data_IF_946276161168
#
_entry.id   IF_946276161168
#
_cell.length_a   1.000
_cell.length_b   1.000
_cell.length_c   1.000
_cell.angle_alpha   90.00
_cell.angle_beta   90.00
_cell.angle_gamma   90.00
#
_symmetry.space_group_name_H-M   'P 1'
#
loop_
_entity.id
_entity.type
_entity.pdbx_description
1 polymer ?
#
# COMPACT_ATOMS: atom_id res chain seq x y z
N UNK A 1 -29.02 41.97 8.85
CA UNK A 1 -28.72 41.16 8.08
C UNK A 1 -27.70 41.78 7.55
N UNK A 2 -26.48 42.58 7.98
CA UNK A 2 -25.07 43.39 7.53
C UNK A 2 -24.32 41.89 8.73
N UNK A 3 -24.84 41.87 9.74
CA UNK A 3 -23.75 41.12 10.90
C UNK A 3 -23.68 39.66 10.79
N UNK A 4 -24.79 39.30 10.14
CA UNK A 4 -25.25 38.22 10.09
C UNK A 4 -24.23 37.45 8.73
N UNK A 5 -23.78 38.38 7.49
CA UNK A 5 -23.39 38.39 6.88
C UNK A 5 -21.80 38.05 7.02
N UNK A 6 -21.42 39.14 7.83
CA UNK A 6 -20.13 39.30 8.56
C UNK A 6 -19.60 37.87 9.72
N UNK A 7 -20.52 37.51 10.05
CA UNK A 7 -20.51 36.27 10.85
C UNK A 7 -20.40 34.71 9.88
N UNK A 8 -21.00 34.77 8.94
CA UNK A 8 -20.60 33.45 7.30
C UNK A 8 -19.30 34.04 7.15
N UNK A 9 -19.07 35.21 6.80
CA UNK A 9 -17.79 35.51 6.31
C UNK A 9 -16.52 35.13 7.19
N UNK A 10 -16.41 35.13 8.40
CA UNK A 10 -15.49 35.17 9.42
C UNK A 10 -15.34 33.31 9.59
N UNK A 11 -16.81 32.67 9.55
CA UNK A 11 -16.95 31.04 9.44
C UNK A 11 -16.52 30.64 8.19
N UNK A 12 -16.44 30.97 7.01
CA UNK A 12 -15.63 30.77 6.07
C UNK A 12 -14.52 30.93 5.30
N UNK A 13 -14.09 31.96 6.28
CA UNK A 13 -12.72 32.33 6.16
C UNK A 13 -11.75 31.13 7.01
N UNK A 14 -12.33 30.51 8.29
CA UNK A 14 -11.60 29.44 8.83
C UNK A 14 -12.15 27.94 8.21
N UNK A 15 -12.92 27.86 7.30
CA UNK A 15 -12.78 26.79 6.32
C UNK A 15 -12.29 26.42 5.67
N UNK A 16 -11.70 27.71 4.68
CA UNK A 16 -11.15 27.98 3.74
C UNK A 16 -9.70 28.18 4.15
N UNK A 17 -9.13 28.16 5.40
CA UNK A 17 -7.98 28.43 5.96
C UNK A 17 -7.40 26.72 6.61
N UNK A 18 -8.66 25.81 7.17
CA UNK A 18 -8.96 24.66 7.24
C UNK A 18 -8.15 23.64 5.82
N UNK A 19 -9.10 23.91 4.72
CA UNK A 19 -8.89 23.28 3.54
C UNK A 19 -7.43 23.61 2.92
N UNK A 20 -7.04 25.30 2.86
CA UNK A 20 -5.45 25.05 2.90
C UNK A 20 -4.83 24.83 3.66
N UNK A 21 -4.99 23.87 4.34
CA UNK A 21 -4.22 23.51 5.75
C UNK A 21 -3.14 24.52 6.66
N UNK A 22 -3.41 25.58 6.81
CA UNK A 22 -2.82 26.44 7.12
C UNK A 22 -2.26 26.40 9.03
N UNK A 23 -1.58 26.71 9.61
CA UNK A 23 -1.06 26.63 10.66
C UNK A 23 -2.20 27.34 11.71
N UNK A 24 -2.57 26.46 12.91
CA UNK A 24 -3.51 26.97 13.90
C UNK A 24 -3.59 28.67 14.31
N UNK A 25 -2.21 29.35 14.49
CA UNK A 25 -2.21 31.09 14.31
C UNK A 25 -2.53 31.74 13.26
N UNK A 26 -2.10 30.82 11.94
CA UNK A 26 -2.14 31.77 10.77
C UNK A 26 -3.67 32.00 10.86
N UNK A 27 -4.63 30.71 11.01
CA UNK A 27 -5.90 30.47 10.63
C UNK A 27 -6.75 31.31 11.52
N UNK A 28 -5.98 31.89 12.70
CA UNK A 28 -6.71 32.82 13.74
C UNK A 28 -6.47 34.48 13.31
N UNK A 29 -5.69 34.50 13.17
CA UNK A 29 -5.13 35.30 12.35
C UNK A 29 -5.91 36.10 11.14
N UNK A 30 -6.61 35.19 10.04
CA UNK A 30 -7.12 35.52 9.35
C UNK A 30 -8.40 35.87 9.83
N UNK A 31 -8.89 34.83 10.72
CA UNK A 31 -10.23 35.13 10.95
C UNK A 31 -10.40 36.56 11.76
N UNK A 32 -9.69 36.63 12.40
CA UNK A 32 -9.99 38.12 13.71
C UNK A 32 -9.27 39.15 12.17
N UNK A 33 -8.43 39.55 11.58
CA UNK A 33 -8.65 40.25 10.09
C UNK A 33 -10.16 40.44 9.64
N UNK A 34 -10.81 39.27 8.87
CA UNK A 34 -12.49 39.28 8.92
C UNK A 34 -13.15 39.89 9.39
N UNK A 35 -13.35 39.87 10.87
CA UNK A 35 -13.51 40.24 12.30
C UNK A 35 -13.34 41.62 12.20
N UNK A 36 -12.01 42.18 12.00
CA UNK A 36 -11.33 43.79 12.08
C UNK A 36 -12.03 44.40 11.41
N UNK A 37 -12.28 43.81 9.61
CA UNK A 37 -13.11 44.90 8.51
C UNK A 37 -14.19 44.97 8.72
N UNK A 38 -15.32 44.19 9.19
CA UNK A 38 -16.46 44.18 9.78
C UNK A 38 -16.96 45.06 11.08
N UNK A 39 -15.56 45.23 12.13
CA UNK A 39 -15.80 46.34 12.90
C UNK A 39 -15.69 47.94 11.84
N UNK A 40 -14.73 47.74 11.08
CA UNK A 40 -14.56 49.11 10.55
C UNK A 40 -15.73 49.60 9.72
N UNK A 41 -16.40 48.47 9.29
CA UNK A 41 -17.82 48.63 8.19
C UNK A 41 -19.32 49.28 9.38
N UNK A 42 -19.13 49.09 10.70
CA UNK A 42 -20.01 49.43 11.62
C UNK A 42 -21.08 48.44 11.98
N UNK A 43 -20.93 47.12 11.79
CA UNK A 43 -21.24 45.81 11.49
C UNK A 43 -21.14 44.79 12.92
N UNK A 44 -19.77 45.40 13.67
CA UNK A 44 -19.67 44.26 14.49
C UNK A 44 -19.06 45.33 15.71
N UNK A 45 -18.85 44.88 16.74
CA UNK A 45 -18.84 45.82 17.55
C UNK A 45 -17.67 45.11 18.95
N UNK A 46 -17.77 45.09 20.16
CA UNK A 46 -17.12 44.85 21.16
C UNK A 46 -17.51 43.47 21.66
N UNK A 47 -18.74 43.55 21.53
CA UNK A 47 -19.54 41.68 22.18
C UNK A 47 -18.91 40.71 20.72
N UNK A 48 -18.36 40.68 19.91
CA UNK A 48 -17.55 40.01 18.95
C UNK A 48 -16.84 39.61 18.82
N UNK A 49 -15.64 40.92 19.22
CA UNK A 49 -14.49 40.64 19.79
C UNK A 49 -14.51 39.67 20.84
N UNK A 50 -14.92 40.26 22.42
CA UNK A 50 -15.76 39.14 22.91
C UNK A 50 -15.38 37.62 22.89
N UNK A 51 -16.52 37.51 22.11
CA UNK A 51 -16.52 36.34 21.92
C UNK A 51 -15.89 35.56 21.09
N UNK A 52 -15.17 36.66 20.14
CA UNK A 52 -13.95 35.34 19.18
C UNK A 52 -12.91 34.93 20.23
N UNK A 53 -12.50 35.52 21.46
CA UNK A 53 -11.15 35.83 22.03
C UNK A 53 -11.39 34.55 23.25
N UNK A 54 -12.98 34.72 23.68
CA UNK A 54 -13.11 33.68 24.35
C UNK A 54 -13.51 32.07 23.56
N UNK A 55 -13.66 32.13 22.39
CA UNK A 55 -13.92 30.52 21.66
C UNK A 55 -12.55 30.46 21.24
N UNK A 56 -11.66 31.41 20.73
CA UNK A 56 -10.07 30.95 20.37
C UNK A 56 -8.86 31.14 21.07
N UNK A 57 -9.11 31.43 22.44
CA UNK A 57 -7.96 31.43 22.91
C UNK A 57 -7.76 30.49 23.73
N UNK A 58 -8.68 29.40 24.07
CA UNK A 58 -8.62 28.28 24.40
C UNK A 58 -7.55 26.97 23.24
N UNK A 59 -7.79 27.29 22.27
CA UNK A 59 -7.16 26.90 20.89
C UNK A 59 -5.88 27.50 20.72
N UNK A 60 -5.80 28.45 20.99
CA UNK A 60 -4.61 29.56 20.56
C UNK A 60 -3.45 29.52 21.88
N UNK A 61 -3.65 28.77 22.99
CA UNK A 61 -2.86 29.10 23.95
C UNK A 61 -2.43 27.68 24.19
N UNK A 62 -1.36 27.01 24.35
CA UNK A 62 -0.63 26.00 24.38
C UNK A 62 -1.16 25.20 25.67
N UNK A 63 -0.69 26.19 26.92
CA UNK A 63 -0.88 25.93 28.28
C UNK A 63 -2.48 25.36 28.55
N UNK A 64 -3.49 26.08 27.73
CA UNK A 64 -4.68 26.01 28.01
C UNK A 64 -4.73 24.33 27.18
N UNK A 65 -4.71 24.63 25.53
CA UNK A 65 -5.11 23.40 24.68
C UNK A 65 -4.58 22.06 24.85
N UNK A 66 -3.19 21.92 25.35
CA UNK A 66 -2.90 20.95 25.61
C UNK A 66 -3.81 19.55 26.91
N UNK A 67 -3.40 20.40 27.65
CA UNK A 67 -4.11 19.52 29.26
C UNK A 67 -5.78 19.83 29.35
N UNK A 68 -6.05 20.42 28.71
CA UNK A 68 -7.97 20.59 29.14
C UNK A 68 -8.56 20.21 27.29
N UNK A 69 -7.81 20.46 26.73
CA UNK A 69 -8.52 19.76 24.91
C UNK A 69 -7.75 18.57 24.18
N UNK A 70 -6.55 18.73 24.02
CA UNK A 70 -5.74 17.81 23.65
C UNK A 70 -5.41 16.59 24.00
N UNK A 71 -5.07 16.95 25.21
CA UNK A 71 -4.98 15.16 26.28
C UNK A 71 -5.77 14.55 26.32
N UNK A 72 -7.68 15.19 26.82
CA UNK A 72 -8.51 14.23 26.91
C UNK A 72 -9.39 13.46 25.61
N UNK A 73 -9.03 14.28 24.80
CA UNK A 73 -9.72 13.69 23.23
C UNK A 73 -8.47 13.11 23.08
N UNK A 74 -7.15 12.73 22.66
CA UNK A 74 -6.16 11.50 23.14
C UNK A 74 -6.57 10.61 23.46
N UNK A 75 -6.68 10.50 24.64
CA UNK A 75 -7.13 9.95 26.17
C UNK A 75 -8.46 8.95 25.55
N UNK A 76 -9.44 9.97 25.10
CA UNK A 76 -11.02 8.98 24.71
C UNK A 76 -10.61 8.31 23.49
N UNK A 77 -10.04 9.11 22.46
CA UNK A 77 -9.47 8.37 21.38
C UNK A 77 -8.87 6.81 21.31
N UNK A 78 -7.61 7.11 22.03
CA UNK A 78 -6.95 5.96 22.79
C UNK A 78 -8.03 4.49 23.47
N UNK A 79 -9.11 4.87 24.02
CA UNK A 79 -10.32 3.68 24.39
C UNK A 79 -10.97 3.31 23.29
N UNK A 80 -11.22 3.83 22.11
CA UNK A 80 -12.12 3.25 21.16
C UNK A 80 -11.37 2.76 19.90
N UNK A 81 -9.64 3.29 19.87
CA UNK A 81 -9.39 2.53 19.08
C UNK A 81 -9.06 0.92 19.34
N UNK A 82 -9.02 0.04 18.71
CA UNK A 82 -9.08 -1.35 18.92
C UNK A 82 -7.47 -1.84 19.00
N UNK A 83 -6.87 -2.53 20.18
CA UNK A 83 -5.57 -2.60 20.41
C UNK A 83 -5.25 -3.66 19.66
N UNK A 84 -4.25 -3.37 18.90
CA UNK A 84 -3.62 -4.61 17.97
C UNK A 84 -3.06 -5.70 18.68
N UNK A 85 -3.24 -6.91 18.11
CA UNK A 85 -2.56 -8.44 18.43
C UNK A 85 -1.64 -8.21 18.47
N UNK A 86 -0.56 -9.42 18.85
CA UNK A 86 0.72 -9.69 18.71
C UNK A 86 0.83 -10.11 17.33
N UNK A 87 0.02 -11.12 16.92
CA UNK A 87 0.32 -11.35 15.42
C UNK A 87 -0.65 -10.30 14.40
N UNK A 88 -1.17 -9.65 14.45
CA UNK A 88 -1.66 -8.45 13.73
C UNK A 88 -0.16 -7.65 13.99
N UNK A 89 0.55 -7.28 15.09
CA UNK A 89 1.76 -6.62 15.09
C UNK A 89 3.27 -6.45 14.08
N UNK A 90 3.19 -8.27 14.58
CA UNK A 90 4.34 -8.94 13.83
C UNK A 90 3.93 -8.98 12.55
N UNK A 91 2.36 -9.14 12.01
CA UNK A 91 2.32 -8.74 10.38
C UNK A 91 2.39 -7.38 9.68
N UNK A 92 2.01 -6.46 10.59
CA UNK A 92 2.48 -5.43 9.89
C UNK A 92 4.12 -5.24 10.21
N UNK A 93 4.53 -5.47 10.84
CA UNK A 93 5.92 -5.27 11.64
C UNK A 93 6.78 -5.83 10.17
N UNK A 94 6.59 -6.72 9.97
CA UNK A 94 6.94 -7.72 8.32
C UNK A 94 6.36 -7.16 7.00
N UNK A 95 5.27 -6.01 7.21
CA UNK A 95 4.71 -5.63 6.06
C UNK A 95 6.29 -4.09 5.88
N UNK A 96 6.25 -3.59 4.87
CA UNK A 96 6.46 -2.46 4.35
C UNK A 96 5.64 -1.29 3.80
N UNK A 97 5.80 -0.34 4.11
CA UNK A 97 5.16 0.70 3.13
C UNK A 97 5.88 1.49 1.76
N UNK A 98 4.93 0.49 0.96
CA UNK A 98 5.84 1.58 -0.38
C UNK A 98 4.93 2.48 -0.72
N UNK A 99 4.38 2.68 -2.15
CA UNK A 99 3.79 4.18 -2.64
C UNK A 99 2.30 4.34 -1.93
N UNK A 100 1.87 3.48 -0.94
CA UNK A 100 0.29 3.64 -0.48
C UNK A 100 0.72 4.70 0.42
N UNK A 101 1.69 4.85 1.52
CA UNK A 101 1.71 5.53 2.36
C UNK A 101 2.55 6.59 1.95
N UNK A 102 3.02 6.84 0.73
CA UNK A 102 2.93 8.68 0.31
C UNK A 102 1.27 9.30 0.13
N UNK A 103 0.70 8.41 -0.65
CA UNK A 103 -1.02 8.64 -0.57
C UNK A 103 -1.32 9.38 1.18
N UNK A 104 -1.16 8.18 1.85
CA UNK A 104 -2.22 7.66 3.36
C UNK A 104 -1.26 8.96 4.05
N UNK A 105 -0.37 9.63 3.47
CA UNK A 105 0.67 10.84 4.40
C UNK A 105 -0.77 11.85 4.21
N UNK A 106 -1.25 11.92 3.37
CA UNK A 106 -2.12 12.92 2.77
C UNK A 106 -1.47 13.93 1.88
N UNK A 107 0.05 14.12 2.14
CA UNK A 107 0.91 15.28 1.42
C UNK A 107 2.02 14.31 0.42
N UNK A 108 1.64 13.49 -0.83
CA UNK A 108 2.04 12.72 -1.10
C UNK A 108 3.05 13.41 -2.17
N UNK A 109 4.47 12.72 -2.25
CA UNK A 109 5.48 13.72 -3.06
C UNK A 109 5.21 12.53 -4.22
N UNK A 110 4.69 13.45 -5.11
CA UNK A 110 4.68 12.92 -6.48
C UNK A 110 5.81 12.68 -7.43
N UNK A 111 7.01 14.17 -7.02
CA UNK A 111 8.00 13.29 -7.62
C UNK A 111 8.82 11.65 -7.41
N UNK A 112 8.67 11.13 -6.33
CA UNK A 112 9.09 10.52 -6.12
C UNK A 112 7.80 9.27 -7.01
N UNK A 113 7.23 9.18 -6.57
CA UNK A 113 5.94 8.20 -7.57
C UNK A 113 6.51 8.65 -8.93
N UNK A 114 6.50 9.35 -9.69
CA UNK A 114 6.75 9.24 -11.12
C UNK A 114 8.17 8.53 -10.86
N UNK A 115 9.36 8.92 -10.25
CA UNK A 115 10.51 8.43 -10.03
C UNK A 115 10.43 6.46 -10.05
N UNK A 116 9.14 5.71 -9.77
CA UNK A 116 9.54 4.42 -9.52
C UNK A 116 9.50 4.15 -10.80
N UNK A 117 10.40 3.27 -11.20
CA UNK A 117 10.92 2.70 -12.37
C UNK A 117 10.40 1.96 -12.84
N UNK A 118 9.51 1.69 -14.16
CA UNK A 118 8.64 0.76 -15.22
C UNK A 118 9.67 -0.45 -14.55
N UNK A 119 8.14 -1.77 -14.35
CA UNK A 119 9.25 -3.37 -14.12
C UNK A 119 9.78 -3.55 -16.01
N UNK A 120 10.77 -4.04 -16.29
CA UNK A 120 11.08 -4.65 -17.82
C UNK A 120 11.43 -5.87 -17.74
N UNK A 121 11.31 -6.56 -18.17
CA UNK A 121 11.90 -8.03 -18.53
C UNK A 121 13.57 -8.03 -19.49
N UNK A 122 14.09 -8.74 -18.90
CA UNK A 122 15.42 -9.10 -19.44
C UNK A 122 15.26 -10.00 -20.80
N UNK A 123 16.43 -9.85 -21.22
CA UNK A 123 16.29 -11.05 -22.72
C UNK A 123 15.81 -12.38 -22.47
N UNK A 124 16.33 -13.05 -21.38
CA UNK A 124 16.54 -14.16 -20.63
C UNK A 124 14.75 -14.59 -20.37
N UNK A 125 14.81 -13.37 -19.51
CA UNK A 125 13.13 -13.87 -19.37
C UNK A 125 11.63 -13.29 -19.84
N UNK A 126 12.29 -12.43 -21.20
CA UNK A 126 11.24 -12.49 -21.89
C UNK A 126 11.26 -13.63 -23.41
N UNK A 127 12.46 -14.22 -23.81
CA UNK A 127 12.88 -15.82 -24.07
C UNK A 127 12.07 -16.83 -23.15
N UNK A 128 11.81 -16.63 -22.04
CA UNK A 128 10.92 -17.54 -20.81
C UNK A 128 9.82 -17.74 -21.58
N UNK A 129 9.39 -16.50 -21.71
CA UNK A 129 7.91 -16.01 -21.82
C UNK A 129 7.54 -16.27 -22.89
N UNK A 130 8.13 -16.15 -24.17
CA UNK A 130 7.92 -15.81 -25.62
C UNK A 130 7.67 -17.55 -26.21
N UNK A 131 8.89 -18.65 -25.07
CA UNK A 131 8.95 -19.73 -25.42
C UNK A 131 8.03 -20.67 -24.68
N UNK A 132 9.00 -21.09 -23.57
CA UNK A 132 8.45 -22.10 -22.51
C UNK A 132 6.88 -21.85 -21.99
N UNK A 133 6.73 -20.67 -21.85
CA UNK A 133 5.25 -20.00 -21.28
C UNK A 133 4.09 -20.26 -22.35
N UNK A 134 4.62 -19.69 -23.70
CA UNK A 134 3.80 -19.73 -24.88
C UNK A 134 3.34 -21.74 -25.14
N UNK A 135 4.41 -22.03 -25.09
CA UNK A 135 3.87 -23.70 -24.91
C UNK A 135 3.65 -24.27 -24.37
N UNK A 136 3.50 -24.27 -23.22
CA UNK A 136 2.87 -25.12 -22.03
C UNK A 136 1.46 -24.57 -21.87
N UNK A 137 0.83 -23.46 -22.05
CA UNK A 137 -0.35 -22.71 -22.67
C UNK A 137 -1.05 -23.37 -24.09
N UNK A 138 -0.26 -23.90 -24.81
CA UNK A 138 -0.67 -24.93 -26.30
C UNK A 138 -0.96 -26.05 -25.71
N UNK A 139 -0.04 -26.84 -24.63
CA UNK A 139 -0.27 -28.36 -24.10
C UNK A 139 -1.66 -28.37 -22.94
N UNK A 140 -2.10 -27.26 -22.60
CA UNK A 140 -3.74 -27.64 -21.76
C UNK A 140 -4.95 -27.16 -22.47
N UNK A 141 -5.76 -28.27 -22.28
CA UNK A 141 -7.21 -28.05 -22.45
C UNK A 141 -7.78 -27.85 -21.24
N UNK A 142 -8.51 -27.22 -21.11
CA UNK A 142 -8.91 -26.79 -19.56
C UNK A 142 -10.45 -27.23 -19.23
N UNK A 143 -10.97 -27.78 -20.42
CA UNK A 143 -12.17 -28.55 -20.42
C UNK A 143 -12.05 -29.73 -19.59
N UNK A 144 -10.84 -30.93 -20.67
CA UNK A 144 -10.32 -31.59 -20.09
C UNK A 144 -9.36 -31.91 -18.20
N UNK A 145 -8.97 -30.67 -17.84
CA UNK A 145 -8.16 -30.53 -16.91
C UNK A 145 -9.49 -30.24 -15.98
N UNK A 146 -10.15 -29.55 -15.82
CA UNK A 146 -11.18 -29.16 -14.76
C UNK A 146 -12.47 -30.92 -15.00
N UNK A 147 -12.79 -31.23 -15.82
CA UNK A 147 -13.83 -32.34 -15.90
C UNK A 147 -13.69 -33.01 -16.23
N UNK A 148 -12.66 -33.50 -16.38
CA UNK A 148 -12.10 -35.21 -16.24
C UNK A 148 -10.83 -35.75 -15.83
N UNK A 149 -9.59 -34.91 -15.67
CA UNK A 149 -8.79 -35.69 -14.52
C UNK A 149 -8.64 -34.93 -13.15
N UNK A 150 -9.18 -33.81 -13.08
CA UNK A 150 -9.21 -33.16 -12.28
C UNK A 150 -7.85 -32.51 -11.68
N UNK A 151 -6.60 -32.85 -12.48
CA UNK A 151 -5.24 -32.26 -12.56
C UNK A 151 -4.55 -32.21 -13.92
N UNK A 152 -3.57 -31.41 -14.12
CA UNK A 152 -2.98 -31.50 -14.95
C UNK A 152 -2.47 -32.68 -15.72
N UNK A 153 -2.50 -32.92 -16.76
CA UNK A 153 -1.50 -34.06 -18.09
C UNK A 153 -0.18 -34.68 -17.34
N UNK A 154 0.23 -35.90 -17.16
CA UNK A 154 1.42 -35.42 -16.79
C UNK A 154 2.37 -35.26 -17.74
N UNK A 155 2.67 -35.19 -18.94
CA UNK A 155 3.46 -34.36 -19.79
C UNK A 155 3.80 -32.70 -19.73
N UNK A 156 2.62 -32.16 -19.22
CA UNK A 156 2.59 -30.77 -18.77
C UNK A 156 3.27 -30.80 -17.49
N UNK A 157 2.96 -31.90 -16.10
CA UNK A 157 3.89 -31.66 -15.18
C UNK A 157 5.03 -32.28 -15.35
N UNK A 158 5.79 -33.37 -16.22
CA UNK A 158 7.36 -33.18 -16.77
C UNK A 158 7.88 -31.55 -17.27
N UNK A 159 7.19 -31.00 -18.38
CA UNK A 159 7.64 -29.69 -19.05
C UNK A 159 7.80 -28.87 -17.90
N UNK A 160 6.69 -28.64 -16.77
CA UNK A 160 6.94 -27.11 -16.10
C UNK A 160 8.29 -27.55 -15.13
N UNK A 161 8.44 -29.13 -14.61
CA UNK A 161 9.38 -29.19 -14.08
C UNK A 161 10.82 -28.91 -14.92
N UNK A 162 11.10 -29.94 -16.02
CA UNK A 162 11.81 -29.42 -16.96
C UNK A 162 12.78 -28.15 -17.08
N UNK A 163 11.50 -27.42 -17.40
CA UNK A 163 11.82 -25.72 -17.77
C UNK A 163 11.79 -24.83 -16.06
N UNK A 164 11.54 -25.68 -15.24
CA UNK A 164 11.51 -24.99 -14.02
C UNK A 164 10.60 -23.33 -13.67
N UNK A 165 9.65 -24.21 -14.33
CA UNK A 165 8.43 -23.27 -13.55
C UNK A 165 8.29 -23.04 -12.16
N UNK A 166 8.56 -23.84 -11.32
CA UNK A 166 8.17 -23.89 -9.97
C UNK A 166 9.40 -23.29 -9.31
N UNK A 167 10.39 -22.76 -10.08
CA UNK A 167 11.85 -22.04 -9.59
C UNK A 167 11.95 -20.62 -10.09
N UNK A 168 10.91 -20.01 -10.41
CA UNK A 168 11.31 -18.97 -11.41
C UNK A 168 11.91 -17.80 -10.37
N UNK A 169 11.96 -17.66 -9.04
CA UNK A 169 12.35 -17.05 -7.87
C UNK A 169 13.11 -17.40 -7.78
N UNK A 170 13.58 -18.54 -7.13
CA UNK A 170 14.92 -19.60 -6.56
C UNK A 170 16.72 -19.08 -7.41
N UNK A 171 17.39 -18.75 -6.41
CA UNK A 171 18.73 -18.01 -7.37
C UNK A 171 19.29 -18.74 -7.89
N UNK A 172 19.81 -18.55 -9.15
CA UNK A 172 20.59 -20.02 -10.27
C UNK A 172 21.46 -20.90 -9.29
N UNK A 173 22.15 -20.55 -8.42
CA UNK A 173 23.02 -20.80 -7.64
C UNK A 173 22.85 -21.93 -7.04
N UNK A 174 21.47 -22.03 -6.75
CA UNK A 174 20.88 -23.61 -6.16
C UNK A 174 19.63 -23.96 -7.45
N UNK A 175 19.89 -23.62 -8.85
CA UNK A 175 19.53 -24.73 -9.87
C UNK A 175 18.07 -23.82 -10.31
N UNK A 176 17.72 -22.20 -9.74
CA UNK A 176 16.33 -21.90 -10.50
C UNK A 176 17.08 -20.80 -11.42
N UNK A 177 15.66 -20.08 -11.56
CA UNK A 177 15.85 -18.96 -12.25
C UNK A 177 16.31 -17.74 -12.08
N UNK A 178 16.04 -17.25 -11.13
CA UNK A 178 16.37 -16.18 -10.70
C UNK A 178 15.24 -15.12 -11.46
N UNK A 179 14.56 -14.89 -11.30
CA UNK A 179 13.39 -14.17 -12.36
C UNK A 179 13.14 -12.81 -11.39
N UNK A 180 12.68 -11.60 -11.69
CA UNK A 180 12.20 -10.88 -11.27
C UNK A 180 10.85 -10.92 -10.99
N UNK A 181 10.32 -10.10 -9.91
CA UNK A 181 9.20 -9.87 -9.48
C UNK A 181 8.08 -10.02 -10.76
N UNK A 182 8.87 -8.95 -11.60
CA UNK A 182 7.83 -8.11 -12.91
C UNK A 182 7.52 -9.92 -13.62
N UNK A 183 8.87 -10.62 -13.93
CA UNK A 183 9.01 -11.67 -14.45
C UNK A 183 7.60 -12.91 -14.31
N UNK A 184 8.37 -12.96 -13.20
CA UNK A 184 7.10 -13.89 -12.07
C UNK A 184 5.63 -13.42 -12.56
N UNK A 185 5.41 -11.84 -12.59
CA UNK A 185 3.84 -11.83 -12.52
C UNK A 185 3.23 -12.15 -14.05
N UNK A 186 4.57 -11.54 -15.06
CA UNK A 186 3.90 -11.70 -16.54
C UNK A 186 3.52 -12.90 -16.99
N UNK A 187 4.47 -14.03 -16.16
CA UNK A 187 4.46 -15.83 -16.51
C UNK A 187 3.19 -15.85 -15.96
N UNK A 188 2.64 -15.79 -14.88
CA UNK A 188 1.56 -16.05 -14.18
C UNK A 188 0.34 -15.50 -14.81
N UNK A 189 -0.06 -14.09 -15.30
CA UNK A 189 -1.05 -13.57 -15.91
C UNK A 189 -1.33 -14.29 -17.51
N UNK A 190 0.04 -14.42 -18.18
CA UNK A 190 -0.13 -15.64 -19.46
C UNK A 190 -0.58 -16.91 -19.21
N UNK A 191 -0.38 -17.22 -18.28
CA UNK A 191 -0.42 -18.74 -17.74
C UNK A 191 -2.41 -18.71 -17.29
N UNK A 192 -2.52 -17.58 -16.78
CA UNK A 192 -4.06 -17.53 -15.94
C UNK A 192 -4.85 -17.49 -17.40
N UNK A 193 -4.53 -16.51 -18.59
CA UNK A 193 -5.30 -16.25 -19.57
C UNK A 193 -5.59 -17.57 -20.30
N UNK A 194 -4.83 -18.72 -20.12
CA UNK A 194 -5.41 -20.08 -20.35
C UNK A 194 -5.87 -20.77 -19.25
N UNK A 195 -5.13 -21.02 -18.68
CA UNK A 195 -5.68 -21.68 -17.32
C UNK A 195 -5.47 -21.64 -15.81
N UNK A 196 -6.77 -21.74 -14.97
CA UNK A 196 -6.62 -20.90 -13.51
C UNK A 196 -5.91 -22.05 -12.80
N UNK A 197 -5.74 -23.40 -13.38
CA UNK A 197 -5.53 -24.57 -12.61
C UNK A 197 -3.53 -24.56 -12.92
N UNK A 198 -3.54 -24.46 -14.16
CA UNK A 198 -1.73 -24.16 -14.17
C UNK A 198 -1.27 -22.63 -13.96
N UNK A 199 -2.51 -21.76 -14.03
CA UNK A 199 -1.44 -20.28 -13.11
C UNK A 199 -1.42 -21.19 -11.51
N UNK A 200 -2.28 -20.89 -10.98
CA UNK A 200 -2.03 -21.55 -9.36
C UNK A 200 -1.18 -22.39 -9.13
N UNK A 201 -0.95 -23.76 -10.07
CA UNK A 201 0.09 -24.39 -10.02
C UNK A 201 1.21 -24.69 -10.23
N UNK A 202 1.43 -23.05 -10.77
CA UNK A 202 2.74 -22.69 -11.16
C UNK A 202 2.87 -21.29 -9.96
N UNK A 203 1.80 -20.56 -9.82
CA UNK A 203 2.31 -19.24 -9.38
C UNK A 203 2.31 -19.81 -7.71
N UNK A 204 1.56 -20.79 -7.13
CA UNK A 204 1.67 -20.82 -5.39
C UNK A 204 2.71 -20.78 -4.87
N UNK A 205 4.19 -22.16 -5.46
CA UNK A 205 5.36 -22.29 -4.96
C UNK A 205 6.31 -21.15 -5.69
N UNK A 206 6.08 -20.05 -6.29
CA UNK A 206 6.87 -18.88 -6.36
C UNK A 206 6.17 -17.84 -5.90
N UNK A 207 5.11 -17.41 -5.03
CA UNK A 207 4.75 -16.68 -4.20
C UNK A 207 4.47 -17.27 -2.49
N UNK A 208 4.04 -17.98 -2.53
CA UNK A 208 3.29 -18.76 -1.20
C UNK A 208 4.58 -20.01 -0.65
N UNK A 209 4.84 -20.19 -1.62
CA UNK A 209 5.91 -21.66 -1.53
C UNK A 209 6.96 -21.51 -0.03
N UNK A 210 7.83 -22.45 -0.42
CA UNK A 210 9.07 -22.13 1.22
C UNK A 210 9.60 -21.75 0.27
N UNK A 211 10.31 -21.54 -0.76
CA UNK A 211 11.38 -21.28 -1.62
C UNK A 211 11.70 -19.59 -0.94
N UNK A 212 10.85 -18.69 -1.25
CA UNK A 212 11.01 -17.40 -1.00
C UNK A 212 11.40 -17.29 0.52
N UNK A 213 10.69 -18.20 1.51
CA UNK A 213 10.95 -18.11 3.03
C UNK A 213 12.58 -18.73 3.79
N UNK A 214 13.25 -19.83 2.96
CA UNK A 214 13.70 -20.40 2.79
C UNK A 214 15.57 -19.40 2.47
N UNK A 215 15.07 -18.71 1.22
CA UNK A 215 15.70 -18.09 0.54
C UNK A 215 16.72 -16.70 1.45
N UNK A 216 15.22 -15.95 2.13
CA UNK A 216 15.89 -15.04 3.07
C UNK A 216 16.08 -15.43 4.63
N UNK A 217 15.65 -16.30 5.13
CA UNK A 217 15.14 -16.94 6.75
C UNK A 217 15.97 -18.11 6.98
N UNK A 218 16.09 -18.90 5.66
CA UNK A 218 16.85 -20.32 5.95
C UNK A 218 18.38 -20.02 6.63
N UNK A 219 19.08 -21.12 7.32
CA UNK A 219 20.28 -21.49 7.37
C UNK A 219 20.68 -21.71 6.33
N UNK A 220 22.08 -21.41 6.16
CA UNK A 220 22.49 -22.32 4.98
C UNK A 220 22.82 -23.44 4.80
N UNK A 221 22.85 -24.50 5.78
CA UNK A 221 22.53 -25.71 5.64
C UNK A 221 20.88 -26.27 5.15
N UNK A 222 20.21 -25.46 5.98
CA UNK A 222 18.48 -25.54 5.12
C UNK A 222 18.58 -24.90 3.53
N UNK A 223 18.98 -24.37 2.90
CA UNK A 223 19.09 -23.46 1.51
C UNK A 223 19.78 -24.24 0.57
N UNK A 224 21.39 -25.17 1.45
CA UNK A 224 21.58 -25.92 0.55
C UNK A 224 21.13 -27.19 0.30
N UNK A 225 20.48 -27.24 1.13
CA UNK A 225 19.14 -29.50 1.36
C UNK A 225 18.59 -29.01 0.34
N UNK A 226 17.09 -27.44 0.79
CA UNK A 226 16.17 -27.46 0.42
C UNK A 226 15.65 -26.86 -1.10
N UNK A 227 16.25 -26.11 -1.68
CA UNK A 227 16.40 -24.74 -2.28
C UNK A 227 16.83 -25.88 -3.61
N UNK A 228 18.12 -26.83 -3.71
CA UNK A 228 17.71 -27.44 -4.84
C UNK A 228 17.08 -28.25 -5.38
N UNK A 229 16.19 -28.94 -4.42
CA UNK A 229 15.09 -29.84 -4.73
C UNK A 229 13.81 -28.97 -4.65
N UNK A 230 13.57 -27.90 -3.98
CA UNK A 230 12.25 -26.97 -5.11
C UNK A 230 12.58 -26.50 -6.41
N UNK A 231 13.98 -26.24 -6.66
CA UNK A 231 14.26 -26.19 -8.08
C UNK A 231 14.55 -27.35 -9.30
N UNK A 232 14.42 -28.81 -8.55
CA UNK A 232 13.92 -29.56 -9.83
C UNK A 232 12.09 -29.36 -9.69
N UNK A 233 11.79 -29.49 -8.54
CA UNK A 233 10.30 -30.53 -8.72
C UNK A 233 10.08 -31.71 -7.89
N UNK A 234 10.76 -31.85 -7.15
CA UNK A 234 11.17 -33.20 -6.88
C UNK A 234 10.55 -33.12 -5.21
#
# INVERSE_FOLDING_TARGET
>A
MSDFIWVLLVILSLCVAAYQRLPLMNAIIVAGGVLLVGTIFGSLGLLSWLVFIVVMAPFAVPSIRIPYLTKPMLAFYRKVMPEMSTTEQEAIDAGTVWWDGEIFSGRPDWQKLHAIPMGRLTAEEQAFLDGPVDKVCGMIDEWQVNHKDADLPPEVWAYLKEHKFFAMIIKKEYGGLEFSAFAQSRVIQKLAGTSAVLSSTVGVPNSLGPGELLQHYGTEAQKNHYLPRLASGD
#
